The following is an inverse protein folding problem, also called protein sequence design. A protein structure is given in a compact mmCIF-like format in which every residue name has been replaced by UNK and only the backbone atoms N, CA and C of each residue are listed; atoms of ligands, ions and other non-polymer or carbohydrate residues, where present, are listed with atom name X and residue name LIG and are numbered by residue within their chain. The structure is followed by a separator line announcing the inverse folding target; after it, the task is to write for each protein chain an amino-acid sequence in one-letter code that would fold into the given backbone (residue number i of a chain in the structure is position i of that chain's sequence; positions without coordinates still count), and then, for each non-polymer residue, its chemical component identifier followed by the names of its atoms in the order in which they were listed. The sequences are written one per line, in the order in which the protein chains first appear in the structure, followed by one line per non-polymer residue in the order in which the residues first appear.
data_IF_565271263816
#
_entry.id   IF_565271263816
#
_cell.length_a   1.000
_cell.length_b   1.000
_cell.length_c   1.000
_cell.angle_alpha   90.00
_cell.angle_beta   90.00
_cell.angle_gamma   90.00
#
_symmetry.space_group_name_H-M   'P 1'
#
loop_
_entity.id
_entity.type
_entity.pdbx_description
1 polymer ?
#
# COMPACT_ATOMS: atom_id res chain seq x y z
N UNK A 1 22.77 14.65 -6.73
CA UNK A 1 21.98 15.46 -5.32
C UNK A 1 20.97 14.56 -5.22
N UNK A 2 20.23 13.81 -4.14
CA UNK A 2 18.72 13.22 -3.83
C UNK A 2 18.10 14.64 -4.26
N UNK A 3 16.94 14.30 -4.33
CA UNK A 3 15.38 15.17 -4.60
C UNK A 3 14.68 15.32 -2.55
N UNK A 4 15.38 14.10 -1.86
CA UNK A 4 14.89 14.26 -0.59
C UNK A 4 14.74 13.16 -0.14
N UNK A 5 14.35 12.78 0.89
CA UNK A 5 13.84 11.26 1.64
C UNK A 5 12.68 11.14 1.69
N UNK A 6 11.68 9.37 1.20
CA UNK A 6 11.12 9.21 1.59
C UNK A 6 10.79 7.76 2.20
N UNK A 7 10.23 8.04 3.36
CA UNK A 7 9.30 6.53 3.84
C UNK A 7 8.32 6.31 3.35
N UNK A 8 8.26 5.18 3.18
CA UNK A 8 7.00 4.24 2.34
C UNK A 8 6.43 3.05 3.45
N UNK A 9 5.52 2.90 3.75
CA UNK A 9 4.81 1.55 4.52
C UNK A 9 3.75 1.47 3.32
N UNK A 10 4.08 0.16 3.10
CA UNK A 10 2.96 -0.84 2.57
C UNK A 10 3.06 -2.59 2.38
N UNK A 11 2.32 -3.03 1.80
CA UNK A 11 2.36 -4.72 2.16
C UNK A 11 3.09 -4.73 0.68
N UNK A 12 4.33 -5.29 1.35
CA UNK A 12 5.50 -5.57 0.18
C UNK A 12 6.38 -7.27 0.56
N UNK A 13 6.34 -7.24 1.43
CA UNK A 13 6.81 -9.24 1.92
C UNK A 13 6.06 -9.54 3.05
N UNK A 14 5.21 -8.92 4.00
CA UNK A 14 4.73 -9.34 5.08
C UNK A 14 3.98 -10.50 5.09
N UNK A 15 3.18 -10.93 3.67
CA UNK A 15 3.14 -11.89 3.17
C UNK A 15 3.32 -12.56 2.04
N UNK A 16 4.05 -13.55 1.84
CA UNK A 16 4.85 -14.03 0.95
C UNK A 16 4.15 -13.97 -0.72
N UNK A 17 4.80 -13.97 -1.50
CA UNK A 17 4.08 -14.78 -2.72
C UNK A 17 2.90 -14.04 -2.85
N UNK A 18 2.26 -12.97 -2.37
CA UNK A 18 1.63 -11.76 -3.34
C UNK A 18 1.75 -10.48 -3.81
N UNK A 19 2.33 -11.54 -5.05
CA UNK A 19 2.78 -10.22 -5.98
C UNK A 19 2.53 -9.45 -6.16
N UNK A 20 1.00 -9.08 -6.69
CA UNK A 20 0.17 -8.40 -6.70
C UNK A 20 -0.21 -7.12 -5.93
N UNK A 21 -0.05 -7.18 -4.43
CA UNK A 21 0.36 -6.88 -3.38
C UNK A 21 1.73 -6.18 -2.90
N UNK A 22 2.92 -7.02 -3.19
CA UNK A 22 4.39 -6.15 -3.47
C UNK A 22 4.18 -5.45 -4.79
N UNK A 23 3.74 -5.92 -5.66
CA UNK A 23 3.68 -4.75 -7.10
C UNK A 23 2.95 -3.36 -6.78
N UNK A 24 1.74 -3.58 -5.73
CA UNK A 24 1.37 -2.12 -5.30
C UNK A 24 2.15 -1.00 -4.49
N UNK A 25 3.14 -1.87 -3.97
CA UNK A 25 3.97 -1.12 -3.21
C UNK A 25 5.18 -0.76 -3.85
N UNK A 26 5.50 -1.48 -4.66
CA UNK A 26 6.94 -1.29 -5.49
C UNK A 26 6.75 0.18 -6.77
N UNK A 27 5.31 0.22 -7.22
CA UNK A 27 4.79 0.92 -8.18
C UNK A 27 5.82 2.35 -7.78
N UNK A 28 5.27 2.47 -6.43
CA UNK A 28 5.65 4.07 -5.90
C UNK A 28 6.69 4.19 -5.52
N UNK A 29 7.46 2.89 -4.56
CA UNK A 29 9.06 2.78 -4.25
C UNK A 29 9.86 3.38 -5.56
N UNK A 30 9.83 2.31 -6.32
CA UNK A 30 10.13 2.52 -7.87
C UNK A 30 10.15 3.59 -8.24
N UNK A 31 9.11 4.56 -8.44
CA UNK A 31 8.82 5.99 -9.26
C UNK A 31 9.36 6.77 -8.62
N UNK A 32 9.18 7.18 -7.09
CA UNK A 32 9.92 7.66 -6.32
C UNK A 32 11.16 7.69 -6.61
N UNK A 33 11.84 6.58 -7.07
CA UNK A 33 14.00 6.59 -6.96
C UNK A 33 13.73 7.08 -8.27
N UNK A 34 12.99 7.25 -9.19
CA UNK A 34 12.90 7.46 -10.83
C UNK A 34 12.99 8.68 -10.34
N UNK A 35 12.20 9.58 -9.50
CA UNK A 35 12.29 10.97 -9.42
C UNK A 35 13.44 11.44 -8.83
N UNK A 36 14.31 10.84 -8.59
CA UNK A 36 15.66 11.09 -7.68
C UNK A 36 15.50 11.04 -5.86
N UNK A 37 14.26 10.58 -5.55
CA UNK A 37 14.09 10.64 -3.89
C UNK A 37 15.21 9.21 -3.40
N UNK A 38 15.71 9.13 -2.47
CA UNK A 38 16.04 8.23 -1.51
C UNK A 38 14.87 7.56 -0.35
N UNK A 39 14.61 6.40 -0.51
CA UNK A 39 13.08 5.58 -0.70
C UNK A 39 13.84 4.72 0.51
N UNK A 40 13.03 4.69 1.63
CA UNK A 40 13.29 3.66 2.61
C UNK A 40 11.56 3.28 2.42
N UNK A 41 11.22 1.59 3.00
CA UNK A 41 10.56 0.77 2.98
C UNK A 41 10.50 0.30 4.64
N UNK A 42 9.73 0.61 5.02
CA UNK A 42 9.04 0.11 6.31
C UNK A 42 7.45 -0.67 6.40
N UNK A 43 7.35 -2.43 6.73
CA UNK A 43 6.26 -3.27 6.26
C UNK A 43 6.25 -3.65 8.45
N UNK A 44 4.85 -2.74 8.91
CA UNK A 44 4.39 -3.54 9.69
C UNK A 44 4.10 -5.11 9.64
N UNK A 45 4.34 -5.87 10.26
CA UNK A 45 3.59 -7.57 10.61
C UNK A 45 3.46 -8.32 11.94
N UNK A 46 2.46 -8.77 11.88
CA UNK A 46 2.13 -9.01 13.22
C UNK A 46 3.06 -9.95 13.42
N UNK A 47 4.11 -10.10 13.11
CA UNK A 47 5.11 -11.38 13.71
C UNK A 47 6.29 -11.57 12.30
N UNK A 48 7.14 -11.79 12.88
CA UNK A 48 8.23 -12.13 12.13
C UNK A 48 8.47 -13.30 11.62
N UNK A 49 8.05 -14.05 10.64
CA UNK A 49 7.87 -15.18 9.96
C UNK A 49 8.89 -15.17 9.04
N UNK A 50 9.69 -16.54 9.43
CA UNK A 50 10.99 -16.25 8.42
C UNK A 50 10.78 -16.89 6.70
N UNK A 51 9.32 -16.97 6.47
CA UNK A 51 9.16 -16.91 5.04
C UNK A 51 8.61 -15.19 4.40
N UNK A 52 8.21 -14.58 5.28
CA UNK A 52 8.22 -13.10 5.22
C UNK A 52 9.56 -12.08 4.80
N UNK A 53 10.66 -12.70 5.84
CA UNK A 53 11.91 -12.35 5.70
C UNK A 53 12.90 -13.00 4.82
N UNK A 54 12.36 -14.41 4.06
CA UNK A 54 13.10 -14.82 3.09
C UNK A 54 12.70 -14.11 1.67
N UNK A 55 10.99 -13.62 1.59
CA UNK A 55 10.90 -12.79 0.54
C UNK A 55 11.29 -11.59 0.50
N UNK A 56 10.89 -11.14 1.61
CA UNK A 56 11.95 -9.42 1.90
C UNK A 56 13.54 -9.42 1.15
N UNK A 57 14.01 -10.40 1.78
CA UNK A 57 15.70 -10.84 1.10
C UNK A 57 15.96 -10.92 -0.78
N UNK A 58 14.77 -12.05 -1.20
CA UNK A 58 14.26 -11.55 -2.56
C UNK A 58 14.09 -11.10 -2.90
N UNK A 59 12.70 -10.04 -2.73
CA UNK A 59 12.54 -8.61 -3.53
C UNK A 59 13.56 -7.88 -3.07
N UNK A 60 14.41 -7.55 -2.30
CA UNK A 60 15.66 -6.44 -1.97
C UNK A 60 16.38 -6.68 -2.93
N UNK A 61 17.30 -8.33 -3.00
CA UNK A 61 17.80 -8.37 -4.57
C UNK A 61 17.26 -8.24 -5.72
N UNK A 62 16.30 -8.26 -6.05
CA UNK A 62 15.72 -8.03 -7.10
C UNK A 62 14.95 -6.44 -8.08
N UNK A 63 15.67 -6.07 -6.44
CA UNK A 63 14.92 -4.27 -6.86
C UNK A 63 16.20 -3.56 -6.06
N UNK A 64 17.12 -4.14 -5.63
CA UNK A 64 17.56 -3.31 -4.95
C UNK A 64 17.57 -2.65 -3.79
N UNK A 65 16.95 -3.30 -2.82
CA UNK A 65 16.18 -2.58 -1.41
C UNK A 65 17.10 -3.14 -0.32
N UNK A 66 18.01 -3.59 -0.69
CA UNK A 66 19.32 -4.10 0.69
C UNK A 66 19.85 -2.93 0.93
N UNK A 67 19.68 -2.64 2.12
CA UNK A 67 19.84 -1.32 3.02
C UNK A 67 18.92 -0.38 3.10
N UNK A 68 17.88 -0.47 2.28
CA UNK A 68 16.79 0.21 2.28
C UNK A 68 15.30 -0.12 2.73
N UNK A 69 14.60 -1.34 2.81
CA UNK A 69 13.66 -1.69 3.08
C UNK A 69 13.77 -2.95 4.74
N UNK A 70 12.70 -2.79 5.41
CA UNK A 70 12.36 -3.63 7.30
C UNK A 70 11.15 -4.11 7.01
N UNK A 71 10.86 -5.44 7.22
CA UNK A 71 9.86 -5.85 8.20
C UNK A 71 9.53 -5.33 9.76
N UNK A 72 8.98 -5.13 10.29
CA UNK A 72 8.84 -4.51 11.87
C UNK A 72 7.61 -4.86 12.67
N UNK A 73 8.07 -5.90 13.68
CA UNK A 73 7.21 -6.59 14.42
C UNK A 73 6.46 -5.34 15.53
N UNK A 74 4.94 -5.78 14.99
CA UNK A 74 3.96 -4.66 15.56
C UNK A 74 4.26 -4.65 16.96
N UNK A 75 4.47 -3.34 17.44
CA UNK A 75 4.17 -3.83 19.28
C UNK A 75 5.89 -3.68 19.64
N UNK A 76 6.70 -3.62 18.62
CA UNK A 76 8.07 -4.20 19.42
C UNK A 76 9.17 -3.04 18.62
N UNK A 77 10.54 -3.58 18.64
CA UNK A 77 11.67 -3.26 18.23
C UNK A 77 12.08 -4.21 17.12
N UNK A 78 11.78 -5.27 16.96
CA UNK A 78 12.17 -6.03 16.11
C UNK A 78 12.31 -6.27 14.58
N UNK A 79 13.31 -6.22 13.94
CA UNK A 79 13.27 -6.10 12.34
C UNK A 79 14.00 -7.09 11.48
N UNK A 80 13.38 -6.77 10.71
CA UNK A 80 14.19 -7.96 9.26
C UNK A 80 14.71 -7.03 8.55
N UNK A 81 15.70 -7.10 8.10
CA UNK A 81 16.30 -6.06 6.71
C UNK A 81 17.17 -5.37 7.61
N UNK A 82 16.50 -4.12 7.54
CA UNK A 82 17.27 -2.65 8.17
C UNK A 82 17.00 -2.75 9.70
N UNK A 83 17.79 -2.57 10.47
CA UNK A 83 17.87 -2.31 12.14
C UNK A 83 16.55 -1.20 12.41
N UNK A 84 15.87 -1.25 13.40
CA UNK A 84 14.82 -0.47 13.88
C UNK A 84 15.71 0.93 14.17
N UNK A 85 16.97 1.06 14.59
CA UNK A 85 17.63 2.00 14.73
C UNK A 85 17.58 2.91 13.72
N UNK A 86 18.19 2.11 12.28
CA UNK A 86 18.14 2.54 11.30
C UNK A 86 17.36 2.98 10.60
N UNK A 87 15.64 2.50 10.75
CA UNK A 87 14.85 3.00 10.52
C UNK A 87 14.35 3.61 11.01
N UNK A 88 14.65 4.59 11.97
CA UNK A 88 14.13 5.35 13.11
C UNK A 88 14.76 7.00 12.48
N UNK A 89 16.70 6.18 12.00
CA UNK A 89 17.63 7.46 11.36
C UNK A 89 16.78 7.92 9.86
N UNK A 90 16.46 7.00 9.45
CA UNK A 90 15.52 7.07 7.98
C UNK A 90 14.44 7.97 8.17
N UNK A 91 13.26 7.90 9.35
CA UNK A 91 12.31 8.43 9.61
C UNK A 91 13.11 9.98 9.61
N UNK A 92 13.73 10.21 10.84
CA UNK A 92 14.19 11.53 11.23
C UNK A 92 14.41 12.50 9.86
N UNK A 93 15.39 11.63 8.73
CA UNK A 93 15.68 12.18 7.51
C UNK A 93 14.72 12.65 6.65
N UNK A 94 13.12 11.71 6.88
CA UNK A 94 12.39 12.01 5.57
C UNK A 94 11.87 13.02 5.57
N UNK A 95 11.70 13.49 4.31
CA UNK A 95 10.56 14.71 4.17
C UNK A 95 9.06 14.51 4.38
N UNK A 96 9.08 13.06 3.99
CA UNK A 96 7.35 12.48 3.41
C UNK A 96 7.67 11.19 3.78
N UNK A 97 6.03 10.74 4.71
CA UNK A 97 6.03 9.41 4.90
C UNK A 97 4.50 9.19 3.76
N UNK A 98 4.85 8.19 2.91
CA UNK A 98 4.22 8.04 2.17
C UNK A 98 2.98 6.40 2.95
N UNK A 99 2.18 6.17 3.36
CA UNK A 99 1.63 5.48 4.64
C UNK A 99 0.74 5.14 3.49
N UNK A 100 0.43 3.65 2.85
CA UNK A 100 -0.16 3.16 2.07
C UNK A 100 -1.38 2.33 3.59
N UNK A 101 -2.81 2.13 3.24
CA UNK A 101 -3.64 2.66 3.79
C UNK A 101 -3.58 2.48 5.91
N UNK A 102 -2.73 3.42 6.09
CA UNK A 102 -2.68 3.55 7.43
C UNK A 102 -1.88 2.85 8.12
N UNK A 103 -1.14 1.83 7.50
CA UNK A 103 -0.90 0.45 7.94
C UNK A 103 0.51 0.63 9.26
N UNK A 104 1.08 2.01 8.74
CA UNK A 104 2.41 2.23 9.90
C UNK A 104 1.82 2.63 11.15
N UNK A 105 1.92 2.56 12.19
CA UNK A 105 1.13 2.85 13.36
C UNK A 105 2.53 3.40 14.30
N UNK A 106 3.98 3.28 14.02
CA UNK A 106 4.69 3.24 15.28
C UNK A 106 5.30 4.78 15.33
N UNK A 107 4.67 5.58 16.64
CA UNK A 107 4.86 7.12 16.49
C UNK A 107 6.48 7.53 16.93
N UNK A 108 7.51 6.86 16.69
CA UNK A 108 8.68 7.38 16.75
C UNK A 108 9.23 6.98 14.97
N UNK A 109 8.16 6.91 14.01
CA UNK A 109 8.68 6.75 12.76
C UNK A 109 7.84 7.31 11.91
N UNK A 110 6.65 7.87 12.86
CA UNK A 110 5.82 8.76 12.07
C UNK A 110 6.04 10.15 12.44
N UNK A 111 5.90 10.60 14.03
CA UNK A 111 5.95 11.92 14.54
C UNK A 111 7.51 12.97 13.95
N UNK A 112 8.80 12.19 13.54
CA UNK A 112 9.87 13.23 12.97
C UNK A 112 9.62 14.02 11.99
N UNK A 113 8.67 12.91 10.67
CA UNK A 113 8.35 13.15 9.53
C UNK A 113 7.08 14.01 9.06
N UNK A 114 7.73 15.58 8.66
CA UNK A 114 6.80 16.32 8.39
C UNK A 114 5.14 16.26 7.32
N UNK A 115 5.44 16.07 6.49
CA UNK A 115 4.64 15.45 5.51
C UNK A 115 4.03 13.88 5.78
N UNK A 116 2.97 13.95 6.22
CA UNK A 116 2.70 12.02 6.26
C UNK A 116 1.24 12.38 5.98
N UNK A 117 1.44 11.13 4.16
CA UNK A 117 0.45 11.09 2.64
C UNK A 117 -0.09 9.65 3.36
N UNK A 118 -1.68 9.73 3.84
CA UNK A 118 -2.27 8.61 3.96
C UNK A 118 -2.60 7.91 2.61
N UNK A 119 -2.03 6.91 2.07
CA UNK A 119 -2.56 6.71 0.38
C UNK A 119 -3.51 5.27 0.59
N UNK A 120 -5.01 5.84 -0.24
CA UNK A 120 -6.07 4.83 -0.11
C UNK A 120 -5.61 4.28 -1.06
N UNK A 121 -5.90 3.23 -0.73
CA UNK A 121 -5.37 2.11 -2.20
C UNK A 121 -6.93 0.92 -1.96
N UNK A 122 -7.89 1.16 -1.04
CA UNK A 122 -9.45 0.43 -0.79
C UNK A 122 -9.98 1.61 -0.66
N UNK A 123 -10.03 2.21 -1.68
CA UNK A 123 -11.43 3.43 -1.32
C UNK A 123 -12.63 2.96 -1.48
N UNK A 124 -13.32 3.20 -0.73
CA UNK A 124 -14.83 3.24 -0.16
C UNK A 124 -14.90 2.44 1.14
N UNK A 125 -13.87 1.12 1.33
CA UNK A 125 -13.80 0.38 2.38
C UNK A 125 -12.53 1.28 3.40
N UNK A 126 -12.24 1.87 3.25
CA UNK A 126 -11.11 2.59 4.11
C UNK A 126 -12.29 3.60 4.94
N UNK A 127 -13.04 4.34 4.53
CA UNK A 127 -14.15 5.28 4.69
C UNK A 127 -15.27 4.54 5.25
N UNK A 128 -15.33 3.83 5.15
CA UNK A 128 -16.82 2.31 5.52
C UNK A 128 -16.57 2.19 6.92
N UNK A 129 -15.23 1.82 6.86
CA UNK A 129 -15.21 0.95 8.07
C UNK A 129 -14.47 1.67 9.05
N UNK A 130 -14.12 2.92 8.87
CA UNK A 130 -13.98 4.43 9.98
C UNK A 130 -15.74 4.83 10.46
N UNK A 131 -16.12 4.94 9.59
CA UNK A 131 -17.75 5.68 9.48
C UNK A 131 -18.67 5.17 10.34
N UNK A 132 -18.59 3.75 9.60
CA UNK A 132 -19.71 2.68 9.83
C UNK A 132 -19.77 1.81 10.54
N UNK A 133 -18.58 1.37 10.60
CA UNK A 133 -18.21 -0.19 11.43
C UNK A 133 -16.95 0.43 12.69
N UNK A 134 -16.94 1.54 12.99
CA UNK A 134 -15.99 2.49 13.82
C UNK A 134 -14.36 1.61 14.07
N UNK A 135 -13.86 1.52 13.05
CA UNK A 135 -12.52 0.86 13.01
C UNK A 135 -11.79 1.84 12.63
N UNK A 136 -10.59 2.41 13.66
CA UNK A 136 -9.98 3.20 13.83
C UNK A 136 -8.99 3.28 12.63
N UNK A 137 -9.13 4.18 11.34
CA UNK A 137 -8.39 3.62 10.46
C UNK A 137 -7.27 4.75 10.29
N UNK A 138 -6.82 4.99 11.64
CA UNK A 138 -5.82 6.07 11.84
C UNK A 138 -5.42 7.44 11.02
N UNK A 139 -6.48 7.95 10.34
CA UNK A 139 -6.46 8.86 9.61
C UNK A 139 -6.18 10.55 10.81
N UNK A 140 -6.07 10.27 11.89
CA UNK A 140 -5.96 12.08 12.26
C UNK A 140 -3.85 11.48 12.67
N UNK A 141 -3.17 10.65 12.72
CA UNK A 141 -1.75 10.83 12.13
C UNK A 141 -1.09 11.38 10.94
N UNK A 142 -1.81 11.15 10.25
CA UNK A 142 -1.94 11.76 8.80
C UNK A 142 -2.00 13.73 8.43
N UNK A 143 -1.45 13.98 7.62
CA UNK A 143 -1.40 15.75 7.08
C UNK A 143 -2.08 15.99 5.88
N UNK A 144 -1.72 15.11 5.29
CA UNK A 144 -2.35 14.70 3.78
C UNK A 144 -3.35 13.36 3.69
N UNK A 145 -4.22 13.38 2.58
CA UNK A 145 -4.87 12.21 2.32
C UNK A 145 -4.98 12.03 0.54
N UNK A 146 -4.19 11.36 0.24
CA UNK A 146 -4.36 10.79 -1.01
C UNK A 146 -4.81 9.36 -1.80
N UNK A 147 -5.66 9.39 -2.58
CA UNK A 147 -7.05 8.47 -3.26
C UNK A 147 -6.64 7.94 -4.48
N UNK A 148 -6.90 6.84 -4.42
CA UNK A 148 -7.46 6.25 -5.91
C UNK A 148 -8.52 6.24 -6.16
N UNK A 149 -9.41 6.71 -5.51
CA UNK A 149 -10.87 6.86 -5.40
C UNK A 149 -10.94 7.97 -5.93
N UNK A 150 -11.56 8.11 -7.59
CA UNK A 150 -11.62 9.78 -7.94
C UNK A 150 -12.58 9.94 -8.09
N UNK A 151 -14.11 9.75 -7.56
CA UNK A 151 -15.48 10.40 -7.05
C UNK A 151 -15.19 10.64 -5.70
N UNK A 152 -14.46 10.38 -4.71
CA UNK A 152 -14.21 10.99 -3.36
C UNK A 152 -14.33 12.20 -3.36
N UNK A 153 -15.45 12.72 -2.10
CA UNK A 153 -15.29 14.00 -2.06
C UNK A 153 -15.95 14.86 -3.21
N UNK A 154 -16.25 13.96 -4.38
CA UNK A 154 -17.47 14.69 -5.21
C UNK A 154 -18.81 14.85 -5.11
N UNK A 155 -19.22 15.84 -5.88
CA UNK A 155 -21.00 15.79 -5.97
C UNK A 155 -21.51 14.17 -6.59
N UNK A 156 -22.26 13.56 -5.90
CA UNK A 156 -22.96 12.63 -6.48
C UNK A 156 -22.05 10.81 -5.80
N UNK A 157 -20.75 11.62 -5.07
CA UNK A 157 -20.66 10.09 -4.31
C UNK A 157 -20.70 10.05 -2.79
N UNK A 158 -21.36 9.11 -2.70
CA UNK A 158 -21.99 8.87 -1.36
C UNK A 158 -21.61 7.82 -0.23
N UNK A 159 -19.89 7.82 -0.93
CA UNK A 159 -18.97 7.27 0.13
C UNK A 159 -18.59 8.55 1.01
N UNK A 160 -18.46 8.25 2.29
CA UNK A 160 -18.24 9.45 3.27
C UNK A 160 -16.46 9.97 3.06
N UNK A 161 -16.67 10.80 3.78
CA UNK A 161 -15.45 11.26 3.27
C UNK A 161 -14.52 11.37 4.67
N UNK A 162 -14.98 10.93 5.89
CA UNK A 162 -14.70 11.01 6.85
C UNK A 162 -13.97 12.56 7.36
N UNK A 163 -14.46 13.28 6.71
CA UNK A 163 -14.01 15.16 7.25
C UNK A 163 -12.83 15.51 6.84
N UNK A 164 -12.08 14.30 5.60
CA UNK A 164 -10.84 14.70 4.91
C UNK A 164 -11.03 14.96 3.81
N UNK A 165 -10.23 15.85 3.07
CA UNK A 165 -10.19 16.63 2.02
C UNK A 165 -9.25 15.34 0.83
N UNK A 166 -9.93 14.80 0.50
CA UNK A 166 -8.91 13.32 -0.43
C UNK A 166 -9.11 14.02 -1.80
N UNK A 167 -7.19 13.92 -2.22
CA UNK A 167 -6.86 14.37 -2.75
C UNK A 167 -6.37 13.14 -4.49
N UNK A 168 -7.49 13.17 -5.16
CA UNK A 168 -7.51 12.06 -6.15
C UNK A 168 -6.07 11.83 -6.75
N UNK A 169 -6.00 10.64 -7.69
CA UNK A 169 -4.72 10.18 -7.83
C UNK A 169 -4.74 8.82 -8.81
N UNK A 170 -4.16 8.84 -9.73
CA UNK A 170 -4.06 7.67 -10.29
C UNK A 170 -2.74 6.31 -9.78
N UNK A 171 -3.32 5.76 -9.59
CA UNK A 171 -2.41 4.52 -9.29
C UNK A 171 -0.75 4.33 -10.46
N UNK A 172 0.46 4.96 -9.84
CA UNK A 172 1.64 4.78 -11.05
C UNK A 172 2.28 3.48 -11.51
N UNK A 173 2.23 3.20 -12.59
CA UNK A 173 2.95 2.62 -13.26
C UNK A 173 4.56 2.54 -13.78
N UNK A 174 5.63 2.25 -13.70
CA UNK A 174 6.92 1.91 -14.03
C UNK A 174 7.04 0.99 -14.80
N UNK A 175 6.49 1.94 -16.10
CA UNK A 175 6.71 0.62 -17.33
C UNK A 175 7.79 0.09 -17.47
N UNK A 176 8.56 0.39 -17.28
CA UNK A 176 10.07 -0.41 -18.20
C UNK A 176 10.31 -1.34 -16.74
N UNK A 177 10.04 -1.61 -15.52
CA UNK A 177 9.52 -3.02 -15.22
C UNK A 177 8.12 -4.05 -15.32
N UNK A 178 7.95 -3.59 -16.34
CA UNK A 178 6.62 -4.00 -17.39
C UNK A 178 6.70 -4.38 -18.70
N UNK A 179 7.89 -4.91 -19.43
CA UNK A 179 8.32 -4.56 -20.46
C UNK A 179 7.32 -6.02 -21.83
N UNK A 180 6.93 -5.32 -22.71
CA UNK A 180 6.01 -6.02 -23.79
C UNK A 180 6.76 -7.25 -23.85
N UNK A 181 5.61 -8.24 -23.10
CA UNK A 181 6.25 -9.56 -24.03
C UNK A 181 5.60 -10.17 -25.57
N UNK A 182 6.63 -10.39 -26.72
CA UNK A 182 6.62 -11.04 -27.92
C UNK A 182 5.93 -12.15 -27.99
N UNK A 183 5.97 -13.07 -26.68
CA UNK A 183 5.08 -14.40 -26.65
C UNK A 183 5.03 -15.33 -25.44
N UNK A 184 4.18 -15.78 -25.20
CA UNK A 184 3.91 -16.82 -24.36
C UNK A 184 5.34 -17.97 -24.25
N UNK A 185 5.92 -17.24 -23.10
CA UNK A 185 6.85 -18.10 -22.15
C UNK A 185 6.15 -19.34 -21.26
N UNK A 186 5.43 -19.36 -20.91
CA UNK A 186 4.60 -20.33 -20.14
C UNK A 186 3.71 -20.90 -20.47
N UNK A 187 3.11 -22.07 -20.32
CA UNK A 187 1.74 -22.71 -20.75
C UNK A 187 0.88 -22.60 -19.16
N UNK A 188 0.85 -21.26 -18.67
CA UNK A 188 0.25 -21.56 -17.51
C UNK A 188 0.29 -20.16 -17.06
N UNK A 189 -1.09 -19.30 -16.53
CA UNK A 189 -1.25 -18.39 -16.14
C UNK A 189 -0.66 -18.53 -14.10
N UNK A 190 0.53 -17.25 -14.12
CA UNK A 190 1.15 -17.45 -12.77
C UNK A 190 0.45 -16.96 -11.71
N UNK A 191 -0.78 -15.91 -11.86
CA UNK A 191 -1.32 -15.36 -11.30
C UNK A 191 -2.56 -15.82 -10.95
N UNK A 192 -2.52 -15.69 -9.42
CA UNK A 192 -3.89 -16.26 -8.44
C UNK A 192 -4.62 -15.53 -8.04
N UNK A 193 -5.64 -15.18 -8.73
CA UNK A 193 -6.54 -13.87 -8.15
C UNK A 193 -7.01 -14.39 -6.96
N UNK A 194 -7.41 -14.13 -6.01
CA UNK A 194 -8.10 -13.86 -4.49
C UNK A 194 -9.56 -13.19 -4.82
N UNK A 195 -10.67 -13.70 -5.00
CA UNK A 195 -11.49 -13.12 -5.53
C UNK A 195 -12.77 -12.73 -4.11
N UNK A 196 -12.52 -13.04 -2.76
CA UNK A 196 -12.95 -13.17 -1.57
C UNK A 196 -11.43 -12.78 -0.32
N UNK A 197 -11.86 -11.42 -0.27
CA UNK A 197 -11.25 -10.83 0.88
C UNK A 197 -12.23 -10.74 2.00
N UNK A 198 -11.96 -9.14 2.49
CA UNK A 198 -12.81 -8.60 3.57
C UNK A 198 -13.99 -9.03 3.95
N UNK A 199 -14.92 -8.48 5.05
CA UNK A 199 -16.25 -8.40 5.28
C UNK A 199 -17.03 -7.29 4.11
N UNK A 200 -18.45 -7.88 4.26
CA UNK A 200 -19.03 -7.00 3.06
C UNK A 200 -19.94 -5.61 4.54
N UNK A 201 -20.38 -4.66 3.44
CA UNK A 201 -20.55 -3.50 4.14
C UNK A 201 -22.02 -2.74 3.63
N UNK A 202 -22.95 -2.58 4.40
CA UNK A 202 -24.52 -2.01 3.87
C UNK A 202 -24.14 -0.28 4.32
N UNK A 203 -24.23 0.50 3.16
CA UNK A 203 -24.42 1.83 3.60
C UNK A 203 -25.47 2.55 2.49
N UNK A 204 -26.43 3.43 3.32
CA UNK A 204 -27.22 4.31 2.33
C UNK A 204 -27.99 2.98 1.53
N UNK A 205 -28.46 1.84 2.23
CA UNK A 205 -28.96 0.79 1.19
C UNK A 205 -28.35 0.29 0.16
N UNK A 206 -27.06 0.65 -0.03
CA UNK A 206 -25.94 -0.27 -0.96
C UNK A 206 -25.00 -0.97 -0.17
N UNK A 207 -25.66 -2.17 -1.20
CA UNK A 207 -24.44 -3.39 -0.15
C UNK A 207 -23.04 -3.61 -0.96
N UNK A 208 -21.74 -3.07 -0.32
CA UNK A 208 -20.52 -3.07 -0.68
C UNK A 208 -19.95 -4.62 -0.59
N UNK A 209 -20.27 -5.67 -1.65
CA UNK A 209 -19.79 -6.76 -1.50
C UNK A 209 -18.47 -7.24 -1.60
N UNK A 210 -18.17 -8.46 -1.84
CA UNK A 210 -16.66 -8.77 -2.48
C UNK A 210 -16.51 -8.96 -3.80
N UNK A 211 -15.18 -8.66 -4.57
CA UNK A 211 -15.08 -8.71 -6.22
C UNK A 211 -15.57 -10.21 -6.25
N UNK A 212 -15.69 -11.61 -6.24
CA UNK A 212 -16.82 -12.43 -6.47
C UNK A 212 -17.85 -11.82 -7.01
N UNK A 213 -19.01 -11.00 -6.16
CA UNK A 213 -20.35 -10.53 -6.59
C UNK A 213 -20.59 -9.54 -7.75
N UNK A 214 -19.54 -8.11 -7.60
CA UNK A 214 -19.20 -7.47 -8.83
C UNK A 214 -18.88 -8.40 -10.30
N UNK A 215 -17.74 -9.01 -10.14
CA UNK A 215 -17.49 -9.50 -11.38
C UNK A 215 -18.62 -11.29 -12.09
N UNK A 216 -19.00 -11.71 -11.43
CA UNK A 216 -20.50 -12.40 -11.93
C UNK A 216 -21.19 -11.40 -12.88
N UNK A 217 -21.61 -10.26 -12.60
CA UNK A 217 -22.17 -9.71 -13.55
C UNK A 217 -21.41 -8.97 -14.69
N UNK A 218 -20.44 -9.19 -14.60
CA UNK A 218 -19.37 -8.77 -15.79
C UNK A 218 -19.06 -10.09 -16.56
N UNK A 219 -19.39 -11.35 -16.23
CA UNK A 219 -18.63 -12.70 -16.76
C UNK A 219 -18.74 -12.79 -18.03
N UNK A 220 -19.84 -12.52 -18.45
CA UNK A 220 -20.32 -12.23 -19.77
C UNK A 220 -20.08 -11.28 -20.71
N UNK A 221 -19.36 -10.12 -20.27
CA UNK A 221 -18.98 -9.51 -21.07
C UNK A 221 -18.01 -9.69 -22.73
N UNK A 222 -16.90 -10.76 -21.96
CA UNK A 222 -16.03 -10.81 -23.14
C UNK A 222 -17.05 -11.38 -24.21
N UNK A 223 -18.01 -12.00 -24.41
CA UNK A 223 -18.88 -12.46 -25.15
C UNK A 223 -19.75 -11.44 -26.19
N UNK A 224 -19.37 -10.17 -25.75
CA UNK A 224 -20.19 -9.30 -26.75
C UNK A 224 -19.03 -8.37 -27.33
#
# INVERSE_FOLDING_TARGET
MTAGTILVSGMLAGVPGQGGAAWAVLQYVLGFRRLGYEVYVVEPVAKLDPRSVAYLKELSASFELEGFAALLEEGTRDTAGLSYADVVGAARSADILVNISGMLADEQLLEPIPTRVYLDLDPAFNQLWQAIDGIDMRFEGHTHFVTVGLAIGRPGCSVPTCGRDWLPTLQPVVLERWPFADGLVHDAVTTVGNWRGYGSIEHNGVFYGQKAHSFRELIDLPKR
#
